data_IF_386358001615
#
_entry.id   IF_386358001615
#
_cell.length_a   1.000
_cell.length_b   1.000
_cell.length_c   1.000
_cell.angle_alpha   90.00
_cell.angle_beta   90.00
_cell.angle_gamma   90.00
#
_symmetry.space_group_name_H-M   'P 1'
#
loop_
_entity.id
_entity.type
_entity.pdbx_description
1 polymer ?
#
# COMPACT_ATOMS: atom_id res chain seq x y z
N UNK A 1 -42.58 -21.26 4.89
CA UNK A 1 -41.10 -20.67 4.04
C UNK A 1 -40.13 -20.49 4.99
N UNK A 2 -39.12 -20.49 4.28
CA UNK A 2 -38.11 -20.49 4.98
C UNK A 2 -37.88 -19.19 5.01
N UNK A 3 -37.36 -18.59 6.27
CA UNK A 3 -37.30 -17.33 6.52
C UNK A 3 -35.73 -16.78 6.75
N UNK A 4 -35.23 -16.30 5.73
CA UNK A 4 -33.74 -16.08 5.61
C UNK A 4 -33.74 -14.57 4.53
N UNK A 5 -32.28 -14.44 4.42
CA UNK A 5 -31.67 -13.21 3.38
C UNK A 5 -31.15 -14.00 2.42
N UNK A 6 -31.31 -13.13 1.43
CA UNK A 6 -30.61 -13.47 0.04
C UNK A 6 -29.61 -12.88 0.22
N UNK A 7 -28.22 -13.61 -0.22
CA UNK A 7 -27.09 -12.96 -0.50
C UNK A 7 -27.08 -13.78 -2.25
N UNK A 8 -26.14 -12.54 -3.02
CA UNK A 8 -26.14 -12.67 -4.60
C UNK A 8 -25.05 -14.57 -4.43
N UNK A 9 -23.94 -14.36 -4.24
CA UNK A 9 -22.83 -15.02 -4.38
C UNK A 9 -23.76 -16.57 -3.92
N UNK A 10 -24.93 -16.83 -2.82
CA UNK A 10 -25.52 -17.72 -2.73
C UNK A 10 -26.87 -18.12 -3.57
N UNK A 11 -27.65 -19.23 -3.86
CA UNK A 11 -28.59 -19.54 -4.10
C UNK A 11 -29.89 -19.58 -3.64
N UNK A 12 -29.28 -20.14 -2.33
CA UNK A 12 -30.00 -20.40 -0.97
C UNK A 12 -30.45 -19.13 -0.16
N UNK A 13 -31.36 -18.40 0.70
CA UNK A 13 -31.85 -17.88 1.74
C UNK A 13 -30.99 -18.54 2.94
N UNK A 14 -30.05 -17.62 3.45
CA UNK A 14 -29.49 -18.21 4.53
C UNK A 14 -30.43 -17.08 5.82
N UNK A 15 -29.85 -17.78 7.28
CA UNK A 15 -30.59 -17.05 8.41
C UNK A 15 -30.17 -16.08 8.65
N UNK A 16 -30.58 -14.70 9.41
CA UNK A 16 -30.40 -13.86 9.51
C UNK A 16 -28.98 -14.17 10.54
N UNK A 17 -29.00 -14.82 11.27
CA UNK A 17 -27.70 -14.93 11.87
C UNK A 17 -26.37 -15.01 11.26
N UNK A 18 -26.30 -16.70 10.34
CA UNK A 18 -25.70 -17.14 9.65
C UNK A 18 -25.00 -15.91 7.97
N UNK A 19 -26.48 -15.20 7.89
CA UNK A 19 -26.03 -14.41 6.68
C UNK A 19 -25.05 -13.24 7.10
N UNK A 20 -24.98 -12.65 8.27
CA UNK A 20 -24.41 -11.69 9.30
C UNK A 20 -22.92 -12.25 9.26
N UNK A 21 -22.60 -13.28 9.14
CA UNK A 21 -21.45 -14.05 9.44
C UNK A 21 -20.74 -13.99 7.96
N UNK A 22 -21.36 -14.51 7.07
CA UNK A 22 -20.97 -15.03 5.45
C UNK A 22 -21.05 -13.73 5.03
N UNK A 23 -21.95 -12.60 4.95
CA UNK A 23 -21.50 -11.55 4.42
C UNK A 23 -20.38 -10.78 5.42
N UNK A 24 -20.03 -10.67 6.42
CA UNK A 24 -18.92 -10.27 6.97
C UNK A 24 -17.26 -10.64 6.55
N UNK A 25 -17.74 -12.21 6.20
CA UNK A 25 -16.67 -12.52 5.57
C UNK A 25 -16.32 -12.42 3.88
N UNK A 26 -17.74 -12.26 3.51
CA UNK A 26 -17.13 -11.46 2.11
C UNK A 26 -17.17 -9.85 1.85
N UNK A 27 -17.34 -9.19 2.81
CA UNK A 27 -16.66 -7.49 3.10
C UNK A 27 -15.21 -7.55 2.83
N UNK A 28 -15.01 -8.56 3.88
CA UNK A 28 -13.33 -8.47 4.31
C UNK A 28 -12.69 -8.50 3.04
N UNK A 29 -13.17 -9.64 1.83
CA UNK A 29 -12.25 -9.74 0.58
C UNK A 29 -12.56 -8.94 -0.04
N UNK A 30 -13.99 -8.60 -0.49
CA UNK A 30 -14.13 -7.62 -1.47
C UNK A 30 -14.07 -6.45 -1.38
N UNK A 31 -13.44 -5.96 0.06
CA UNK A 31 -12.61 -4.78 0.08
C UNK A 31 -11.42 -4.74 0.23
N UNK A 32 -10.83 -5.93 0.65
CA UNK A 32 -8.84 -6.25 0.75
C UNK A 32 -8.79 -7.24 -0.12
N UNK A 33 -9.76 -8.36 -1.17
CA UNK A 33 -9.16 -8.31 -1.83
C UNK A 33 -8.80 -7.96 -3.00
N UNK A 34 -7.22 -7.94 -3.89
CA UNK A 34 -7.14 -8.21 -4.77
C UNK A 34 -5.62 -8.62 -5.08
N UNK A 35 -4.64 -9.35 -5.48
CA UNK A 35 -3.64 -9.54 -6.05
C UNK A 35 -2.33 -8.86 -5.13
N UNK A 36 -2.50 -7.79 -4.19
CA UNK A 36 -1.71 -7.81 -3.13
C UNK A 36 -1.09 -8.90 -2.06
N UNK A 37 -0.21 -9.07 -1.84
CA UNK A 37 0.38 -10.25 -0.74
C UNK A 37 0.46 -9.31 0.75
N UNK A 38 -0.02 -8.00 1.12
CA UNK A 38 0.07 -7.49 2.05
C UNK A 38 -1.63 -7.81 2.86
N UNK A 39 -2.46 -8.45 2.58
CA UNK A 39 -3.29 -8.61 3.16
C UNK A 39 -3.48 -9.93 3.83
N UNK A 40 -3.69 -10.46 5.56
CA UNK A 40 -3.42 -11.87 6.30
C UNK A 40 -4.43 -12.44 6.13
N UNK A 41 -5.38 -11.96 6.00
CA UNK A 41 -6.46 -13.17 6.06
C UNK A 41 -7.38 -13.51 4.55
N UNK A 42 -7.70 -14.87 4.52
CA UNK A 42 -8.84 -15.19 3.25
C UNK A 42 -10.05 -15.58 3.60
N UNK A 43 -10.69 -15.53 2.71
CA UNK A 43 -11.79 -16.76 3.22
C UNK A 43 -11.54 -18.35 3.49
N UNK A 44 -12.42 -18.44 3.85
CA UNK A 44 -12.55 -20.40 4.28
C UNK A 44 -13.00 -20.88 3.77
N UNK A 45 -12.46 -21.53 2.51
CA UNK A 45 -13.22 -22.48 1.52
C UNK A 45 -14.29 -23.49 2.05
N UNK A 46 -13.71 -23.99 3.01
CA UNK A 46 -14.86 -24.85 3.90
C UNK A 46 -16.13 -24.25 4.81
N UNK A 47 -15.94 -23.35 5.12
CA UNK A 47 -16.98 -22.75 5.96
C UNK A 47 -16.93 -20.91 5.81
N UNK A 48 -17.59 -20.94 4.57
CA UNK A 48 -17.92 -19.52 4.36
C UNK A 48 -18.03 -17.90 5.37
N UNK A 49 -18.46 -18.38 6.33
CA UNK A 49 -18.78 -17.87 7.63
C UNK A 49 -17.05 -17.58 8.53
N UNK A 50 -16.05 -17.62 7.95
CA UNK A 50 -14.83 -17.81 8.86
C UNK A 50 -13.99 -17.31 7.73
N UNK A 51 -12.85 -16.38 8.71
CA UNK A 51 -11.59 -15.85 7.75
C UNK A 51 -10.61 -17.10 8.11
N UNK A 52 -9.52 -17.17 7.44
CA UNK A 52 -8.52 -18.11 8.03
C UNK A 52 -6.60 -16.81 7.46
N UNK A 53 -6.23 -17.12 8.80
CA UNK A 53 -4.69 -16.50 8.47
C UNK A 53 -4.25 -17.29 7.53
N UNK A 54 -3.42 -16.37 6.46
CA UNK A 54 -2.28 -16.43 5.65
C UNK A 54 -0.43 -16.66 6.03
N UNK A 55 0.04 -17.42 5.43
CA UNK A 55 1.41 -17.43 5.74
C UNK A 55 2.06 -15.94 6.15
N UNK A 56 2.97 -15.97 6.63
CA UNK A 56 3.36 -14.71 6.90
C UNK A 56 2.16 -13.29 7.62
N UNK A 57 1.37 -13.96 8.12
CA UNK A 57 0.26 -12.95 8.91
C UNK A 57 0.93 -12.66 10.21
N UNK A 58 0.28 -12.02 10.84
CA UNK A 58 1.01 -12.09 12.52
C UNK A 58 0.40 -13.14 13.37
N UNK A 59 -0.45 -14.16 12.45
CA UNK A 59 -1.40 -15.09 13.67
C UNK A 59 -0.42 -16.43 12.72
N UNK A 60 -0.87 -17.72 13.53
CA UNK A 60 -0.31 -19.11 12.97
C UNK A 60 -1.15 -19.06 11.89
N UNK A 61 -0.47 -19.50 10.52
CA UNK A 61 -1.55 -20.12 9.29
C UNK A 61 -2.41 -21.05 9.54
N UNK A 62 -3.60 -20.43 8.79
CA UNK A 62 -4.50 -21.50 9.17
C UNK A 62 -5.59 -20.85 10.67
N UNK A 63 -4.98 -20.20 11.19
CA UNK A 63 -6.17 -19.78 12.40
C UNK A 63 -7.28 -18.92 12.34
N UNK A 64 -8.64 -19.77 12.45
CA UNK A 64 -9.88 -19.07 11.95
C UNK A 64 -10.18 -18.29 12.79
N UNK A 65 -11.06 -16.96 11.92
CA UNK A 65 -11.96 -16.11 12.86
C UNK A 65 -13.07 -16.26 12.24
N UNK A 66 -13.80 -15.98 13.21
CA UNK A 66 -15.54 -16.26 12.61
C UNK A 66 -16.20 -14.53 12.55
N UNK A 67 -16.17 -14.36 11.39
CA UNK A 67 -16.57 -12.67 11.23
C UNK A 67 -18.23 -12.60 11.78
N UNK A 68 -18.13 -12.31 12.99
CA UNK A 68 -18.90 -11.55 14.03
C UNK A 68 -18.91 -10.32 14.76
N UNK A 69 -19.74 -9.41 13.39
CA UNK A 69 -19.42 -8.20 13.90
C UNK A 69 -19.55 -7.92 14.98
N UNK A 70 -20.77 -8.11 16.11
CA UNK A 70 -21.49 -8.37 17.17
C UNK A 70 -20.02 -9.00 18.09
N UNK A 71 -19.54 -9.80 18.04
CA UNK A 71 -18.41 -10.16 18.91
C UNK A 71 -16.97 -8.81 18.54
N UNK A 72 -17.17 -8.43 20.04
CA UNK A 72 -15.68 -7.61 20.22
C UNK A 72 -14.62 -8.32 20.28
N UNK A 73 -14.70 -9.23 20.89
CA UNK A 73 -13.26 -9.95 20.67
C UNK A 73 -12.80 -10.50 19.35
N UNK A 74 -13.60 -11.15 18.54
CA UNK A 74 -13.42 -11.32 17.29
C UNK A 74 -13.12 -9.92 16.14
N UNK A 75 -14.00 -8.98 16.39
CA UNK A 75 -13.47 -7.79 15.65
C UNK A 75 -11.90 -7.46 15.99
N UNK A 76 -12.04 -7.02 17.38
CA UNK A 76 -10.97 -6.87 17.57
C UNK A 76 -9.25 -7.49 16.93
N UNK A 77 -9.65 -8.80 17.47
CA UNK A 77 -8.60 -9.71 16.17
C UNK A 77 -8.43 -9.46 14.51
N UNK A 78 -9.52 -9.39 14.11
CA UNK A 78 -9.43 -8.75 12.50
C UNK A 78 -8.91 -8.01 12.23
N UNK A 79 -9.47 -6.43 13.11
CA UNK A 79 -9.25 -5.59 12.55
C UNK A 79 -7.64 -4.94 13.28
N UNK A 80 -6.91 -5.95 14.53
CA UNK A 80 -5.22 -5.51 14.01
C UNK A 80 -4.68 -5.95 13.33
N UNK A 81 -5.02 -7.08 12.37
CA UNK A 81 -4.59 -7.17 11.11
C UNK A 81 -4.91 -5.93 9.54
N UNK A 82 -5.40 -5.00 10.31
CA UNK A 82 -6.03 -4.01 8.92
C UNK A 82 -5.56 -2.64 9.70
N UNK A 83 -5.61 -1.77 8.83
CA UNK A 83 -5.31 -0.17 9.02
C UNK A 83 -6.73 0.04 10.16
N UNK A 84 -6.61 1.79 10.69
CA UNK A 84 -7.88 1.85 11.68
C UNK A 84 -9.02 2.36 10.62
N UNK A 85 -8.81 2.80 9.22
CA UNK A 85 -9.62 3.33 8.57
C UNK A 85 -10.16 1.77 7.68
N UNK A 86 -8.98 0.86 7.68
CA UNK A 86 -9.53 -0.26 7.13
C UNK A 86 -10.51 -1.20 7.68
N UNK A 87 -9.99 -1.17 9.00
CA UNK A 87 -11.12 -1.69 10.18
C UNK A 87 -12.12 -1.12 10.52
N UNK A 88 -12.80 0.40 10.02
CA UNK A 88 -13.85 0.71 9.83
C UNK A 88 -14.20 1.05 8.74
N UNK A 89 -13.97 0.80 7.31
CA UNK A 89 -15.04 0.46 5.98
C UNK A 89 -15.20 -0.92 6.37
N UNK A 90 -14.27 -1.93 7.05
CA UNK A 90 -15.01 -3.43 6.95
C UNK A 90 -16.03 -3.73 8.09
N UNK A 91 -16.23 -2.97 8.93
CA UNK A 91 -17.18 -2.82 9.94
C UNK A 91 -18.36 -2.13 9.44
N UNK A 92 -18.27 -1.12 8.52
CA UNK A 92 -19.20 -0.70 7.97
C UNK A 92 -20.12 -1.17 6.97
N UNK A 93 -19.13 -2.33 5.84
CA UNK A 93 -19.79 -3.13 5.32
C UNK A 93 -20.83 -3.89 6.27
N UNK A 94 -20.49 -4.97 6.87
CA UNK A 94 -20.72 -5.32 7.56
C UNK A 94 -22.10 -4.81 8.63
N UNK A 95 -22.14 -3.77 8.75
CA UNK A 95 -23.27 -3.05 9.51
C UNK A 95 -24.31 -2.93 8.41
N UNK A 96 -24.06 -3.01 7.19
CA UNK A 96 -24.50 -2.34 6.07
C UNK A 96 -25.58 -3.58 5.50
N UNK A 97 -24.45 -5.09 5.37
CA UNK A 97 -25.21 -6.33 5.01
C UNK A 97 -26.11 -6.63 6.19
N UNK A 98 -26.07 -6.73 7.46
CA UNK A 98 -26.86 -7.00 8.61
C UNK A 98 -28.22 -5.94 8.64
N UNK A 99 -28.22 -4.39 8.20
CA UNK A 99 -28.64 -3.99 8.08
C UNK A 99 -29.99 -4.54 6.49
N UNK A 100 -29.67 -4.73 5.38
CA UNK A 100 -29.98 -5.14 4.20
C UNK A 100 -30.73 -6.27 4.49
N UNK A 101 -30.07 -7.34 5.42
CA UNK A 101 -31.04 -8.58 5.60
C UNK A 101 -32.35 -8.36 6.29
N UNK A 102 -32.19 -7.27 7.84
CA UNK A 102 -33.22 -6.59 8.36
C UNK A 102 -34.51 -6.43 7.24
N UNK A 103 -34.08 -5.56 6.56
CA UNK A 103 -34.75 -5.05 5.35
C UNK A 103 -35.68 -5.72 4.69
N UNK A 104 -34.71 -6.82 4.38
CA UNK A 104 -35.24 -8.10 3.20
C UNK A 104 -36.25 -8.58 4.02
N UNK A 105 -36.29 -9.20 5.36
CA UNK A 105 -37.18 -9.28 6.15
C UNK A 105 -38.42 -8.86 6.63
N UNK A 106 -38.14 -7.61 6.76
CA UNK A 106 -39.35 -6.50 7.37
C UNK A 106 -40.16 -5.79 5.94
N UNK A 107 -39.91 -6.18 4.73
CA UNK A 107 -40.50 -5.66 3.58
C UNK A 107 -41.54 -6.84 3.16
N UNK A 108 -42.43 -6.29 2.75
CA UNK A 108 -43.74 -7.19 2.29
C UNK A 108 -43.22 -8.14 0.93
N UNK A 109 -43.35 -9.59 0.87
CA UNK A 109 -43.44 -9.82 -0.41
C UNK A 109 -44.20 -9.04 -1.46
N UNK A 110 -43.91 -9.02 -2.97
CA UNK A 110 -44.44 -8.22 -3.47
C UNK A 110 -45.44 -9.21 -3.55
N UNK A 111 -46.66 -8.64 -3.08
CA UNK A 111 -47.66 -9.79 -3.69
C UNK A 111 -48.94 -9.74 -4.72
N UNK A 112 -48.64 -8.66 -5.79
CA UNK A 112 -48.54 -9.13 -7.44
C UNK A 112 -47.96 -9.95 -8.23
N UNK A 113 -49.26 -10.52 -9.17
CA UNK A 113 -48.52 -11.24 -10.08
C UNK A 113 -47.46 -10.84 -10.87
N UNK A 114 -47.24 -9.81 -10.50
CA UNK A 114 -45.91 -9.35 -11.63
C UNK A 114 -44.47 -10.28 -11.07
N UNK A 115 -43.93 -10.40 -12.18
CA UNK A 115 -42.70 -10.53 -12.71
C UNK A 115 -41.65 -10.15 -12.47
N UNK A 116 -40.84 -10.16 -11.64
CA UNK A 116 -39.81 -9.04 -10.68
C UNK A 116 -38.51 -9.92 -10.14
N UNK A 117 -37.44 -9.51 -10.19
CA UNK A 117 -36.38 -9.58 -9.91
C UNK A 117 -36.05 -9.81 -7.90
N UNK A 118 -35.63 -10.23 -7.51
CA UNK A 118 -36.24 -10.21 -6.08
C UNK A 118 -35.27 -9.24 -4.98
N UNK A 119 -34.92 -8.71 -4.30
CA UNK A 119 -34.06 -8.22 -3.07
C UNK A 119 -32.86 -8.96 -2.72
N UNK A 120 -31.83 -8.25 -2.73
CA UNK A 120 -30.48 -8.82 -2.60
C UNK A 120 -29.98 -8.48 -1.96
N UNK A 121 -28.69 -8.57 -0.87
CA UNK A 121 -27.36 -7.93 -0.74
C UNK A 121 -26.51 -8.61 -1.55
N UNK A 122 -25.75 -7.71 -2.60
CA UNK A 122 -24.63 -7.97 -3.58
C UNK A 122 -22.88 -8.20 -3.12
N UNK A 123 -22.84 -7.62 -1.91
CA UNK A 123 -21.91 -7.59 -1.42
C UNK A 123 -21.42 -6.17 -1.20
N UNK A 124 -21.81 -5.43 -1.78
CA UNK A 124 -21.58 -4.05 -1.83
C UNK A 124 -22.84 -2.69 -1.38
N UNK A 125 -24.02 -3.26 -1.78
CA UNK A 125 -25.05 -2.68 -1.79
C UNK A 125 -26.55 -3.77 -1.48
N UNK A 126 -27.38 -3.34 -1.07
CA UNK A 126 -28.70 -3.74 -0.67
C UNK A 126 -29.66 -3.74 -1.96
N UNK A 127 -29.67 -4.14 -2.78
CA UNK A 127 -30.83 -4.62 -4.06
C UNK A 127 -32.32 -4.19 -3.75
N UNK A 128 -33.07 -3.66 -3.93
CA UNK A 128 -34.51 -3.86 -3.79
C UNK A 128 -35.39 -4.60 -4.59
N UNK A 129 -36.60 -4.91 -4.32
CA UNK A 129 -37.28 -6.15 -5.18
C UNK A 129 -37.58 -4.82 -6.68
N UNK A 130 -37.29 -5.27 -7.89
CA UNK A 130 -37.26 -4.73 -9.23
C UNK A 130 -38.32 -5.04 -10.18
N UNK A 131 -39.25 -4.70 -11.04
CA UNK A 131 -40.25 -4.95 -11.71
C UNK A 131 -38.98 -5.44 -12.82
N UNK A 132 -39.79 -6.70 -13.51
CA UNK A 132 -39.26 -7.22 -14.66
C UNK A 132 -39.22 -6.36 -15.97
N UNK A 133 -37.95 -6.21 -16.34
CA UNK A 133 -37.56 -4.70 -17.51
C UNK A 133 -37.60 -2.98 -16.77
N UNK A 134 -37.53 -3.43 -15.75
CA UNK A 134 -36.80 -2.30 -14.86
C UNK A 134 -35.47 -2.18 -14.56
N UNK A 135 -34.50 -1.20 -13.94
CA UNK A 135 -33.58 -0.97 -13.45
C UNK A 135 -33.68 -0.94 -11.83
N UNK A 136 -33.13 -1.83 -11.15
CA UNK A 136 -32.42 -1.43 -9.37
C UNK A 136 -31.73 -0.66 -9.63
N UNK A 137 -31.96 0.05 -8.41
CA UNK A 137 -30.55 1.33 -8.00
C UNK A 137 -30.65 1.28 -6.36
N UNK A 138 -28.89 1.38 -6.16
CA UNK A 138 -28.32 1.28 -4.70
C UNK A 138 -27.63 2.29 -4.77
N UNK A 139 -27.28 2.97 -3.59
CA UNK A 139 -26.39 3.92 -3.00
C UNK A 139 -24.89 3.36 -3.33
N UNK A 140 -24.19 4.34 -4.12
CA UNK A 140 -22.93 4.23 -3.65
C UNK A 140 -22.26 3.90 -2.30
N UNK A 141 -21.86 2.61 -1.64
CA UNK A 141 -21.27 2.22 -0.29
C UNK A 141 -20.33 3.41 0.12
N UNK A 142 -20.30 3.84 1.43
CA UNK A 142 -19.33 4.71 1.95
C UNK A 142 -18.39 4.00 2.15
N UNK A 143 -18.25 3.19 1.88
CA UNK A 143 -16.83 2.28 2.98
C UNK A 143 -16.02 1.53 1.38
N UNK A 144 -16.31 1.90 0.44
CA UNK A 144 -15.58 1.47 -0.70
C UNK A 144 -14.58 2.87 -0.82
N UNK A 145 -13.30 2.82 -1.31
CA UNK A 145 -12.43 3.72 -1.20
C UNK A 145 -13.07 4.06 -2.78
N UNK A 146 -12.65 5.84 -2.15
CA UNK A 146 -13.13 6.65 -3.40
C UNK A 146 -14.52 6.72 -3.72
N UNK A 147 -15.34 6.15 -2.80
CA UNK A 147 -16.89 5.74 -3.17
C UNK A 147 -17.49 7.31 -3.01
N UNK A 148 -17.87 7.81 -4.07
CA UNK A 148 -19.25 8.93 -3.78
C UNK A 148 -20.78 8.21 -3.62
N UNK A 149 -20.88 8.81 -1.88
CA UNK A 149 -21.98 8.71 -1.64
C UNK A 149 -23.40 9.41 -2.71
N UNK A 150 -22.98 10.27 -3.46
CA UNK A 150 -24.26 10.88 -4.20
C UNK A 150 -24.40 10.30 -5.44
N UNK A 151 -23.92 9.61 -5.79
CA UNK A 151 -24.09 8.37 -7.10
C UNK A 151 -24.90 7.33 -6.21
N UNK A 152 -25.25 6.23 -7.82
CA UNK A 152 -25.89 5.26 -7.51
C UNK A 152 -25.58 4.03 -8.27
N UNK A 153 -25.10 3.05 -8.03
CA UNK A 153 -24.88 1.97 -8.92
C UNK A 153 -26.24 1.42 -9.14
N UNK A 154 -26.31 0.64 -10.00
CA UNK A 154 -27.64 -0.23 -10.90
C UNK A 154 -27.80 -1.02 -11.72
N UNK A 155 -28.33 -2.45 -11.36
CA UNK A 155 -28.51 -3.39 -12.02
C UNK A 155 -30.30 -3.50 -12.73
N UNK A 156 -29.88 -4.46 -14.09
CA UNK A 156 -31.12 -4.46 -15.04
C UNK A 156 -31.43 -5.25 -14.73
N UNK A 157 -32.54 -5.37 -14.26
CA UNK A 157 -33.81 -6.72 -13.83
C UNK A 157 -34.56 -7.05 -15.37
N UNK A 158 -34.18 -8.61 -15.97
CA UNK A 158 -34.76 -9.24 -17.21
C UNK A 158 -36.34 -8.95 -17.22
N UNK A 159 -36.96 -9.27 -18.42
CA UNK A 159 -37.94 -9.12 -18.78
C UNK A 159 -38.63 -10.34 -18.03
N UNK A 160 -37.95 -11.41 -17.86
CA UNK A 160 -38.10 -12.89 -16.96
C UNK A 160 -37.64 -12.74 -15.63
N UNK A 161 -37.63 -11.59 -15.18
CA UNK A 161 -37.16 -11.45 -13.44
C UNK A 161 -36.40 -12.07 -13.03
N UNK A 162 -35.38 -12.38 -13.76
CA UNK A 162 -33.63 -12.39 -13.54
C UNK A 162 -33.23 -11.50 -13.42
N UNK A 163 -32.23 -11.36 -12.01
CA UNK A 163 -30.96 -10.31 -12.26
C UNK A 163 -29.76 -10.41 -13.98
N UNK A 164 -29.77 -9.41 -14.39
CA UNK A 164 -28.19 -9.17 -15.18
C UNK A 164 -26.98 -10.21 -14.87
N UNK A 165 -26.46 -10.81 -15.24
CA UNK A 165 -25.38 -11.86 -15.73
C UNK A 165 -24.24 -11.18 -16.62
N UNK A 166 -23.84 -10.86 -15.59
CA UNK A 166 -22.29 -10.61 -16.29
C UNK A 166 -21.70 -11.53 -17.22
N UNK A 167 -21.57 -11.28 -18.75
CA UNK A 167 -21.18 -12.07 -19.71
C UNK A 167 -19.64 -12.98 -19.69
N UNK A 168 -18.67 -12.46 -19.26
CA UNK A 168 -17.81 -12.85 -18.88
C UNK A 168 -17.35 -13.92 -17.43
N UNK A 169 -18.09 -13.43 -16.47
CA UNK A 169 -17.90 -14.05 -15.20
C UNK A 169 -19.33 -14.73 -14.98
N UNK A 170 -20.08 -15.11 -15.87
CA UNK A 170 -21.59 -15.89 -15.28
C UNK A 170 -22.06 -15.42 -14.03
N UNK A 171 -22.12 -14.69 -13.38
CA UNK A 171 -22.45 -14.36 -12.62
C UNK A 171 -23.35 -13.33 -12.37
N UNK A 172 -24.16 -13.04 -11.39
CA UNK A 172 -25.38 -11.97 -11.29
C UNK A 172 -24.08 -11.07 -10.68
N UNK A 173 -24.53 -9.91 -11.42
CA UNK A 173 -23.63 -8.39 -11.41
C UNK A 173 -24.51 -7.07 -11.73
N UNK A 174 -24.01 -6.23 -10.30
CA UNK A 174 -24.25 -4.91 -10.45
C UNK A 174 -23.35 -4.08 -11.02
N UNK A 175 -23.11 -2.73 -11.74
CA UNK A 175 -22.53 -2.17 -12.22
C UNK A 175 -22.45 -0.76 -11.18
N UNK A 176 -21.09 -0.22 -10.76
CA UNK A 176 -20.81 0.40 -9.63
C UNK A 176 -19.96 1.52 -10.29
N UNK A 177 -19.71 1.28 -11.80
CA UNK A 177 -18.63 2.23 -12.47
C UNK A 177 -18.90 3.45 -12.00
N UNK A 178 -20.23 4.35 -12.09
CA UNK A 178 -20.54 4.96 -11.45
C UNK A 178 -20.31 5.64 -10.33
N UNK A 179 -19.78 4.74 -9.50
CA UNK A 179 -19.52 5.28 -8.02
C UNK A 179 -17.92 5.50 -7.71
N UNK A 180 -16.91 5.47 -8.56
CA UNK A 180 -15.70 5.77 -7.93
C UNK A 180 -15.25 7.01 -8.79
N UNK A 181 -14.99 8.15 -8.89
CA UNK A 181 -14.97 9.54 -8.92
C UNK A 181 -13.18 9.38 -9.42
N UNK A 182 -12.80 8.73 -10.65
CA UNK A 182 -11.82 8.61 -10.84
C UNK A 182 -10.72 9.90 -11.16
N UNK A 183 -11.48 11.02 -11.07
CA UNK A 183 -11.14 12.17 -11.35
C UNK A 183 -10.25 13.08 -10.41
N UNK A 184 -10.12 12.70 -9.29
CA UNK A 184 -9.31 13.37 -8.01
C UNK A 184 -8.40 12.15 -7.64
N UNK A 185 -8.38 11.00 -8.13
CA UNK A 185 -7.13 10.07 -7.93
C UNK A 185 -6.36 10.56 -9.00
N UNK A 186 -6.89 10.56 -10.44
CA UNK A 186 -5.56 11.51 -11.59
C UNK A 186 -5.27 12.37 -10.88
N UNK A 187 -6.08 13.50 -10.31
CA UNK A 187 -5.33 14.87 -10.12
C UNK A 187 -4.19 14.67 -9.27
N UNK A 188 -4.30 13.74 -8.03
CA UNK A 188 -3.33 13.42 -6.90
C UNK A 188 -2.03 12.58 -7.58
N UNK A 189 -2.19 12.11 -8.62
CA UNK A 189 -1.39 11.03 -9.90
C UNK A 189 -0.31 12.29 -10.50
N UNK A 190 -1.17 13.17 -10.52
CA UNK A 190 -0.28 14.40 -11.95
C UNK A 190 0.41 15.29 -11.14
N UNK A 191 -0.34 16.16 -9.88
CA UNK A 191 0.34 16.41 -8.89
C UNK A 191 1.39 15.76 -8.51
N UNK A 192 1.48 14.23 -8.26
CA UNK A 192 2.67 14.11 -7.19
C UNK A 192 4.23 14.13 -8.17
N UNK A 193 3.21 13.73 -9.91
CA UNK A 193 4.19 13.69 -11.07
C UNK A 193 5.04 14.88 -11.42
N UNK A 194 4.26 16.01 -11.31
CA UNK A 194 4.79 17.02 -11.25
C UNK A 194 5.85 17.71 -10.21
N UNK A 195 5.17 16.92 -9.14
CA UNK A 195 5.78 17.69 -7.80
C UNK A 195 7.56 17.17 -7.89
N UNK A 196 7.47 15.50 -8.63
CA UNK A 196 9.07 14.79 -8.43
C UNK A 196 9.41 15.26 -9.54
N UNK A 197 9.16 15.48 -10.38
CA UNK A 197 9.52 16.14 -11.99
C UNK A 197 10.40 17.24 -11.49
N UNK A 198 9.73 18.46 -11.00
CA UNK A 198 10.24 19.48 -10.62
C UNK A 198 11.69 19.11 -9.40
N UNK A 199 11.41 18.25 -8.43
CA UNK A 199 12.30 17.77 -7.78
C UNK A 199 14.06 17.69 -8.34
N UNK A 200 13.54 16.51 -9.28
CA UNK A 200 14.68 15.97 -10.39
C UNK A 200 15.14 17.13 -11.15
N UNK A 201 14.58 18.13 -11.54
CA UNK A 201 15.26 19.19 -12.07
C UNK A 201 15.81 20.16 -11.35
N UNK A 202 15.68 20.27 -10.14
CA UNK A 202 16.44 21.12 -8.63
C UNK A 202 17.37 20.29 -8.47
N UNK A 203 17.07 19.07 -8.31
CA UNK A 203 18.67 18.16 -7.69
C UNK A 203 19.73 17.53 -8.60
N UNK A 204 19.28 17.40 -10.06
CA UNK A 204 20.13 17.24 -10.71
C UNK A 204 21.09 18.19 -10.76
N UNK A 205 21.02 19.68 -11.48
CA UNK A 205 22.37 20.17 -11.68
C UNK A 205 22.84 21.14 -10.05
N UNK A 206 21.81 20.41 -8.98
CA UNK A 206 22.90 20.96 -7.72
C UNK A 206 23.95 19.91 -7.55
N UNK A 207 23.72 18.70 -8.05
CA UNK A 207 24.76 17.27 -7.82
C UNK A 207 25.60 17.79 -8.69
N UNK A 208 25.49 18.21 -9.67
CA UNK A 208 26.32 18.57 -10.93
C UNK A 208 27.40 19.37 -10.53
N UNK A 209 27.03 20.97 -10.23
CA UNK A 209 27.79 21.62 -9.25
C UNK A 209 28.44 21.12 -7.95
N UNK A 210 27.83 20.70 -7.15
CA UNK A 210 28.63 20.04 -6.22
C UNK A 210 29.81 19.07 -6.06
N UNK A 211 29.59 17.90 -7.50
CA UNK A 211 30.50 16.96 -7.85
C UNK A 211 31.62 18.03 -8.71
N UNK A 212 30.97 18.84 -9.51
CA UNK A 212 32.32 19.48 -9.96
C UNK A 212 33.24 20.55 -9.70
N UNK A 213 32.58 21.11 -7.90
CA UNK A 213 33.32 21.70 -7.33
C UNK A 213 34.28 20.66 -6.41
N UNK A 214 33.78 19.35 -5.61
CA UNK A 214 34.56 18.41 -5.33
C UNK A 214 35.47 18.33 -6.41
N UNK A 215 35.31 17.69 -7.30
CA UNK A 215 36.54 16.78 -8.34
C UNK A 215 37.81 18.60 -8.58
N UNK A 216 37.35 19.52 -8.75
CA UNK A 216 38.40 20.47 -8.53
C UNK A 216 38.71 20.71 -7.67
N UNK A 217 38.51 20.40 -6.33
CA UNK A 217 39.26 20.75 -4.43
C UNK A 217 39.77 19.14 -3.97
N UNK A 218 39.47 18.46 -4.74
CA UNK A 218 40.17 16.79 -5.03
C UNK A 218 41.77 17.50 -5.83
N UNK A 219 41.24 17.60 -6.83
CA UNK A 219 42.59 17.95 -8.07
C UNK A 219 43.82 18.88 -7.11
N UNK A 220 43.37 20.15 -6.22
CA UNK A 220 43.70 21.62 -5.56
C UNK A 220 44.33 20.12 -4.14
N UNK A 221 44.41 19.95 -3.78
CA UNK A 221 44.50 18.94 -2.72
C UNK A 221 45.51 18.05 -3.55
N UNK A 222 45.71 17.42 -4.06
CA UNK A 222 46.41 16.15 -4.62
C UNK A 222 48.16 17.00 -5.56
N UNK A 223 47.83 18.26 -5.83
CA UNK A 223 49.06 18.87 -6.16
C UNK A 223 49.66 19.42 -5.61
N UNK A 224 49.37 20.30 -4.33
CA UNK A 224 51.05 20.05 -3.57
C UNK A 224 51.41 19.02 -2.64
N UNK A 225 50.25 18.05 -2.45
CA UNK A 225 50.94 16.57 -2.12
C UNK A 225 51.86 16.17 -3.01
N UNK A 226 51.80 16.12 -4.21
CA UNK A 226 52.98 15.93 -4.99
C UNK A 226 54.26 16.70 -5.13
N UNK A 227 53.79 18.17 -4.88
CA UNK A 227 54.89 18.73 -4.89
C UNK A 227 55.99 18.98 -3.72
N UNK A 228 55.11 18.77 -2.50
CA UNK A 228 55.74 18.27 -1.41
C UNK A 228 56.35 16.94 -0.60
N UNK A 229 56.09 16.24 -1.45
CA UNK A 229 56.59 14.97 -1.42
C UNK A 229 58.23 14.93 -2.44
N UNK A 230 57.82 15.67 -3.67
CA UNK A 230 59.01 15.43 -4.56
C UNK A 230 60.12 16.56 -4.15
N UNK A 231 59.62 18.01 -3.15
CA UNK A 231 60.85 18.44 -2.23
C UNK A 231 61.32 18.00 -1.16
N UNK A 232 60.29 17.30 -0.82
CA UNK A 232 61.33 16.39 0.38
C UNK A 232 61.91 15.41 0.13
N UNK A 233 61.54 14.64 -1.09
CA UNK A 233 62.75 13.87 -1.34
C UNK A 233 63.81 14.52 -2.18
N UNK A 234 63.78 15.92 -2.41
CA UNK A 234 64.73 16.59 -3.05
C UNK A 234 65.83 17.26 -2.00
N UNK A 235 64.96 17.62 -0.56
CA UNK A 235 65.66 17.88 0.28
C UNK A 235 66.70 16.86 1.06
N UNK A 236 66.19 15.91 0.95
CA UNK A 236 66.66 14.45 1.62
C UNK A 236 67.97 14.30 0.84
N UNK A 237 68.03 14.28 -0.56
CA UNK A 237 69.13 14.25 -1.40
C UNK A 237 70.06 14.73 -1.18
N UNK A 238 70.33 15.91 -1.08
CA UNK A 238 70.66 17.18 -1.23
C UNK A 238 71.47 17.14 0.10
N UNK A 239 71.07 16.82 1.13
CA UNK A 239 71.46 17.31 2.86
C UNK A 239 72.90 15.69 2.72
N UNK A 240 72.10 14.89 2.42
CA UNK A 240 73.20 13.38 2.07
C UNK A 240 74.87 13.58 1.67
N UNK A 241 74.66 13.94 0.08
CA UNK A 241 75.54 14.60 -0.38
C UNK A 241 76.48 16.00 0.30
N UNK A 242 75.73 16.60 1.12
CA UNK A 242 76.49 17.99 1.89
C UNK A 242 77.43 17.63 2.69
N UNK A 243 76.82 16.84 3.65
CA UNK A 243 77.40 15.68 4.73
C UNK A 243 78.42 15.11 4.45
N UNK A 244 78.73 14.69 3.05
CA UNK A 244 79.36 13.90 2.63
C UNK A 244 81.05 15.07 2.17
N UNK A 245 80.55 15.79 1.74
CA UNK A 245 81.70 16.59 1.04
C UNK A 245 82.15 17.46 2.49
N UNK A 246 81.65 18.09 3.49
CA UNK A 246 82.22 18.79 4.45
C UNK A 246 82.38 17.90 5.58
N UNK A 247 82.54 16.33 5.38
CA UNK A 247 83.33 15.86 6.30
C UNK A 247 84.97 15.09 5.49
N UNK A 248 84.73 15.33 4.30
CA UNK A 248 86.03 15.72 3.39
C UNK A 248 87.37 17.00 3.47
N UNK A 249 86.30 17.86 3.98
CA UNK A 249 86.68 18.93 3.90
C UNK A 249 87.53 19.71 4.94
N UNK A 250 86.94 19.34 6.05
CA UNK A 250 87.07 19.09 7.66
C UNK A 250 88.86 18.68 7.96
N UNK A 251 88.79 17.20 7.57
CA UNK A 251 90.23 16.86 7.47
C UNK A 251 91.41 17.18 6.88
N UNK A 252 90.93 18.24 5.94
CA UNK A 252 92.64 19.14 5.19
C UNK A 252 92.73 20.50 5.78
N UNK A 253 92.38 21.23 6.66
CA UNK A 253 92.02 22.42 7.51
C UNK A 253 92.87 21.98 8.83
N UNK A 254 92.75 20.90 9.67
CA UNK A 254 93.17 20.85 11.16
C UNK A 254 94.39 20.40 11.21
N UNK A 255 95.78 19.83 10.95
CA UNK A 255 96.54 19.28 10.55
C UNK A 255 97.89 20.28 10.96
N UNK A 256 97.61 21.45 9.83
CA UNK A 256 98.50 22.60 9.68
C UNK A 256 98.75 23.72 10.45
N UNK A 257 98.66 23.62 11.66
CA UNK A 257 99.22 24.84 12.74
C UNK A 257 98.16 24.14 14.24
N UNK A 258 99.31 23.47 15.05
CA UNK A 258 99.16 23.67 16.91
C UNK A 258 99.01 24.53 17.79
N UNK A 259 98.68 24.45 18.77
CA UNK A 259 98.95 25.03 19.83
C UNK A 259 98.58 26.49 19.80
N UNK A 260 97.77 27.06 21.38
CA UNK A 260 97.24 26.21 22.39
C UNK A 260 96.60 27.55 23.10
N UNK A 261 96.01 27.26 24.32
CA UNK A 261 95.83 28.04 25.71
C UNK A 261 94.13 28.35 25.37
N UNK A 262 93.41 28.26 26.38
CA UNK A 262 93.12 27.68 27.51
C UNK A 262 92.59 28.73 28.17
N UNK A 263 91.63 28.59 29.47
CA UNK A 263 91.32 29.07 30.40
C UNK A 263 89.67 29.32 30.11
N UNK A 264 88.15 28.74 30.90
CA UNK A 264 88.82 28.33 32.33
C UNK A 264 87.81 27.42 32.08
#
# INVERSE_FOLDING_TARGET
MEVGCKFTPYEQLLPEHVFGLVACSYCYIYLFDTSEPTYSLQLNARNPMTLMAKNGSQYQSGTEFVSDINNATTVSKICSSLSDNDCERWETCCRNAVKCCKRQLTLPQWTTNATYCSRTWDGWGCLDDTLAGQTGYVQCPSYVEHGNVNYKAHRPCTENGTWFIHPETGNEWTNYSTCVDMGDQMTLLYVGLACNVLSLILLIPSCVIFLAFRHNLDKEYETPILHETQQIQKCTLTDATTISADLRQSSVTLLTNGVAILIT
#
